data_IF_287004779772
#
_entry.id   IF_287004779772
#
_cell.length_a   1.000
_cell.length_b   1.000
_cell.length_c   1.000
_cell.angle_alpha   90.00
_cell.angle_beta   90.00
_cell.angle_gamma   90.00
#
_symmetry.space_group_name_H-M   'P 1'
#
loop_
_entity.id
_entity.type
_entity.pdbx_description
1 polymer ?
#
# COMPACT_ATOMS: atom_id res chain seq x y z
N UNK A 1 5.38 3.16 20.07
CA UNK A 1 6.11 2.64 19.32
C UNK A 1 4.92 1.29 18.98
N UNK A 2 4.28 0.43 20.11
CA UNK A 2 3.04 -0.57 19.43
C UNK A 2 2.36 -0.59 18.36
N UNK A 3 1.98 0.84 18.15
CA UNK A 3 0.74 1.74 17.18
C UNK A 3 0.75 2.16 15.72
N UNK A 4 2.76 2.33 15.59
CA UNK A 4 3.08 2.02 14.12
C UNK A 4 3.55 0.77 13.94
N UNK A 5 4.07 0.26 14.89
CA UNK A 5 4.22 -1.52 14.03
C UNK A 5 3.27 -2.45 14.04
N UNK A 6 1.81 -1.80 15.17
CA UNK A 6 0.48 -2.24 14.08
C UNK A 6 0.12 -1.81 12.77
N UNK A 7 0.57 -0.50 12.64
CA UNK A 7 0.20 0.01 11.34
C UNK A 7 0.92 -0.27 10.16
N UNK A 8 2.25 -0.76 10.37
CA UNK A 8 3.16 -1.64 8.93
C UNK A 8 2.78 -3.00 8.73
N UNK A 9 2.35 -3.49 10.18
CA UNK A 9 1.32 -5.02 10.09
C UNK A 9 0.41 -5.10 9.15
N UNK A 10 -0.38 -4.03 9.32
CA UNK A 10 -2.08 -3.72 9.01
C UNK A 10 -1.44 -3.16 7.72
N UNK A 11 -0.96 -2.78 6.72
CA UNK A 11 -0.36 -2.26 5.42
C UNK A 11 0.04 -3.65 4.98
N UNK A 12 0.82 -4.53 5.96
CA UNK A 12 1.77 -5.64 4.75
C UNK A 12 0.20 -6.76 4.90
N UNK A 13 -0.81 -6.54 6.07
CA UNK A 13 -1.86 -7.74 5.46
C UNK A 13 -2.65 -7.33 4.25
N UNK A 14 -3.28 -5.92 4.45
CA UNK A 14 -3.93 -5.49 3.13
C UNK A 14 -2.63 -5.61 1.76
N UNK A 15 -1.54 -5.28 1.79
CA UNK A 15 -0.87 -5.70 0.46
C UNK A 15 -0.83 -7.04 0.39
N UNK A 16 -0.54 -7.93 1.23
CA UNK A 16 -1.04 -9.67 0.70
C UNK A 16 -1.92 -9.55 0.18
N UNK A 17 -3.20 -9.09 0.30
CA UNK A 17 -4.46 -9.35 -0.54
C UNK A 17 -4.04 -9.13 -1.51
N UNK A 18 -4.18 -7.55 -1.48
CA UNK A 18 -4.33 -7.09 -2.81
C UNK A 18 -3.38 -6.75 -3.79
N UNK A 19 -2.01 -6.90 -3.69
CA UNK A 19 -1.04 -7.37 -4.10
C UNK A 19 -1.48 -8.32 -5.33
N UNK A 20 -1.37 -9.64 -4.82
CA UNK A 20 -2.01 -11.04 -5.88
C UNK A 20 -3.00 -11.00 -6.07
N UNK A 21 -4.52 -9.77 -5.46
CA UNK A 21 -5.35 -9.84 -6.29
C UNK A 21 -5.03 -9.13 -7.50
N UNK A 22 -3.92 -8.03 -7.93
CA UNK A 22 -3.74 -7.40 -8.62
C UNK A 22 -3.31 -8.64 -10.08
N UNK A 23 -2.15 -8.49 -9.18
CA UNK A 23 -1.18 -9.46 -10.06
C UNK A 23 -1.72 -10.76 -10.63
N UNK A 24 -2.60 -11.28 -9.93
CA UNK A 24 -3.11 -12.82 -10.86
C UNK A 24 -4.18 -12.68 -11.25
N UNK A 25 -5.19 -11.47 -10.73
CA UNK A 25 -6.46 -11.05 -10.70
C UNK A 25 -6.64 -9.99 -11.93
N UNK A 26 -6.67 -8.84 -11.52
CA UNK A 26 -7.13 -7.71 -12.27
C UNK A 26 -6.29 -7.89 -13.79
N UNK A 27 -4.63 -7.96 -13.22
CA UNK A 27 -4.29 -8.07 -14.67
C UNK A 27 -4.16 -9.02 -15.95
N UNK A 28 -5.15 -9.97 -15.77
CA UNK A 28 -5.89 -10.80 -16.33
C UNK A 28 -7.12 -10.48 -17.54
N UNK A 29 -7.93 -9.35 -16.39
CA UNK A 29 -9.06 -8.91 -17.08
C UNK A 29 -9.06 -7.52 -17.58
N UNK A 30 -8.22 -6.87 -17.44
CA UNK A 30 -8.09 -5.80 -18.24
C UNK A 30 -6.33 -5.64 -18.69
N UNK A 31 -6.29 -4.57 -19.09
CA UNK A 31 -4.61 -4.46 -20.16
C UNK A 31 -4.04 -4.44 -18.38
N UNK A 32 -2.82 -5.27 -18.57
CA UNK A 32 -1.92 -5.34 -17.33
C UNK A 32 -1.26 -3.66 -16.90
N UNK A 33 -1.08 -2.91 -18.11
CA UNK A 33 -0.51 -1.59 -17.52
C UNK A 33 -1.35 -0.49 -16.96
N UNK A 34 -3.21 -1.13 -17.08
CA UNK A 34 -4.06 -0.15 -16.30
C UNK A 34 -4.25 -0.61 -15.02
N UNK A 35 -4.36 -2.29 -14.60
CA UNK A 35 -4.09 -2.70 -13.42
C UNK A 35 -3.37 -2.45 -12.73
N UNK A 36 -2.09 -2.73 -12.80
CA UNK A 36 -0.97 -2.21 -12.32
C UNK A 36 -1.15 -0.82 -11.86
N UNK A 37 -1.24 0.37 -12.83
CA UNK A 37 -1.67 1.79 -12.31
C UNK A 37 -2.97 1.70 -10.98
N UNK A 38 -4.48 1.08 -11.33
CA UNK A 38 -4.99 0.94 -10.38
C UNK A 38 -4.30 0.29 -9.18
N UNK A 39 -3.79 -0.43 -8.87
CA UNK A 39 -3.19 -1.49 -7.90
C UNK A 39 -2.26 -0.27 -7.25
N UNK A 40 -1.89 0.45 -7.60
CA UNK A 40 -0.73 1.40 -7.21
C UNK A 40 -1.04 2.48 -6.63
N UNK A 41 -2.19 3.30 -7.55
CA UNK A 41 -2.88 4.42 -7.00
C UNK A 41 -3.84 3.88 -5.33
N UNK A 42 -4.09 2.33 -5.53
CA UNK A 42 -4.94 2.23 -4.50
C UNK A 42 -4.30 2.04 -3.53
N UNK A 43 -3.14 1.25 -3.82
CA UNK A 43 -2.58 1.17 -2.29
C UNK A 43 -1.65 1.89 -1.92
N UNK A 44 -1.59 2.84 -2.61
CA UNK A 44 -1.06 4.65 -2.37
C UNK A 44 -1.84 5.49 -1.86
N UNK A 45 -3.15 4.97 -2.05
CA UNK A 45 -4.15 5.80 -1.34
C UNK A 45 -4.70 5.27 0.10
N UNK A 46 -4.41 4.33 0.36
CA UNK A 46 -4.73 3.69 1.65
C UNK A 46 -3.59 4.05 2.24
N UNK A 47 -2.46 3.42 1.77
CA UNK A 47 -1.21 4.15 2.70
C UNK A 47 -1.25 5.85 3.26
N UNK A 48 -0.98 6.38 2.33
CA UNK A 48 -1.42 7.85 2.43
C UNK A 48 -2.33 8.23 2.74
N UNK A 49 -3.86 8.35 2.38
CA UNK A 49 -5.03 8.81 2.78
C UNK A 49 -5.37 8.56 3.82
N UNK A 50 -5.66 6.42 4.15
CA UNK A 50 -5.64 6.23 5.30
C UNK A 50 -4.54 6.61 6.42
N UNK A 51 -3.63 6.97 6.41
CA UNK A 51 -2.23 7.46 6.95
C UNK A 51 -2.51 8.39 7.74
N UNK A 52 -3.07 9.67 6.80
CA UNK A 52 -3.53 11.28 7.22
C UNK A 52 -4.64 11.17 7.32
N UNK A 53 -5.69 10.72 6.81
CA UNK A 53 -7.01 10.84 7.59
C UNK A 53 -6.78 10.43 9.01
N UNK A 54 -5.95 9.34 9.58
CA UNK A 54 -5.87 8.74 10.72
C UNK A 54 -4.89 9.51 11.59
N UNK A 55 -3.85 10.58 11.01
CA UNK A 55 -2.78 11.54 11.59
C UNK A 55 -3.86 12.95 12.18
N UNK A 56 -4.80 13.49 11.02
CA UNK A 56 -5.80 14.64 11.70
C UNK A 56 -6.64 13.95 12.50
N UNK A 57 -7.38 12.92 12.73
CA UNK A 57 -8.21 12.24 13.71
C UNK A 57 -7.58 12.26 15.10
N UNK A 58 -6.36 12.02 15.11
CA UNK A 58 -5.75 11.80 15.96
C UNK A 58 -5.52 12.85 17.49
N UNK A 59 -6.57 14.31 17.03
CA UNK A 59 -6.26 15.09 18.51
C UNK A 59 -6.36 15.03 20.03
N UNK A 60 -6.97 13.81 19.86
CA UNK A 60 -7.43 13.46 21.93
C UNK A 60 -6.89 11.86 22.09
N UNK A 61 -5.83 11.38 21.34
CA UNK A 61 -5.55 10.45 21.15
C UNK A 61 -4.09 9.97 20.22
N UNK A 62 -3.00 9.50 21.44
CA UNK A 62 -1.69 9.47 20.48
C UNK A 62 -1.90 7.84 19.27
N UNK A 63 -2.56 7.10 19.53
CA UNK A 63 -2.76 5.64 18.75
C UNK A 63 -3.03 6.21 17.32
N UNK A 64 -4.31 6.55 17.17
CA UNK A 64 -4.05 7.19 15.35
C UNK A 64 -2.93 7.45 14.64
N UNK A 65 -2.42 8.55 15.13
CA UNK A 65 -1.13 9.24 14.57
C UNK A 65 -0.20 8.06 14.45
N UNK A 66 0.16 6.97 15.49
CA UNK A 66 0.93 5.82 15.12
C UNK A 66 0.83 5.22 13.97
N UNK A 67 -0.57 4.58 14.01
CA UNK A 67 -1.40 3.71 13.13
C UNK A 67 -0.96 4.59 11.93
N UNK A 68 -1.14 5.63 11.55
CA UNK A 68 -1.12 6.49 10.18
C UNK A 68 0.23 6.13 9.83
N UNK A 69 1.29 6.25 10.65
CA UNK A 69 2.57 7.11 10.37
C UNK A 69 3.13 4.86 9.91
N UNK A 70 2.72 4.13 10.77
CA UNK A 70 3.09 2.84 10.48
C UNK A 70 2.16 2.42 9.14
N UNK A 71 0.97 3.15 8.49
CA UNK A 71 0.74 2.79 7.01
C UNK A 71 1.44 2.53 6.03
N UNK A 72 2.05 4.40 6.15
CA UNK A 72 2.64 4.93 5.37
C UNK A 72 4.47 3.95 5.26
N UNK A 73 4.77 4.21 6.63
CA UNK A 73 6.33 2.77 6.75
C UNK A 73 5.98 1.54 6.17
N UNK A 74 4.53 1.06 5.99
CA UNK A 74 4.55 -0.53 5.59
C UNK A 74 4.36 -0.15 3.86
N UNK A 75 3.97 0.44 3.29
CA UNK A 75 4.13 1.22 2.15
C UNK A 75 5.36 0.83 1.13
N UNK A 76 6.15 2.10 2.25
CA UNK A 76 7.57 2.03 1.67
C UNK A 76 8.38 1.34 2.16
N UNK A 77 7.93 0.04 3.06
CA UNK A 77 9.03 -0.81 3.40
C UNK A 77 8.67 -1.71 2.18
N UNK A 78 7.38 -2.26 1.82
CA UNK A 78 7.03 -3.30 0.81
C UNK A 78 6.98 -3.01 -0.67
N UNK A 79 7.18 -1.71 -0.79
CA UNK A 79 7.82 -1.04 -1.92
C UNK A 79 9.38 -1.61 -1.80
N UNK A 80 10.13 -1.54 -1.39
CA UNK A 80 11.37 -1.54 -1.47
C UNK A 80 11.94 -3.12 -1.10
N UNK A 81 10.98 -3.79 -0.40
CA UNK A 81 11.45 -5.50 -0.30
C UNK A 81 10.89 -5.84 -1.38
N UNK A 82 10.14 -5.73 -1.95
CA UNK A 82 9.62 -6.34 -2.96
C UNK A 82 9.88 -5.52 -4.96
N UNK A 83 10.80 -4.74 -4.60
CA UNK A 83 11.23 -3.74 -5.76
C UNK A 83 9.88 -3.45 -6.19
N UNK A 84 9.12 -2.60 -5.24
CA UNK A 84 7.83 -2.43 -6.51
C UNK A 84 6.30 -3.50 -7.17
N UNK A 85 7.35 -4.73 -6.82
CA UNK A 85 6.23 -5.63 -7.71
C UNK A 85 4.61 -5.97 -6.98
N UNK A 86 4.64 -5.68 -5.77
CA UNK A 86 4.14 -5.89 -4.83
C UNK A 86 2.58 -5.22 -4.23
N UNK A 87 3.10 -3.53 -4.96
CA UNK A 87 2.96 -2.33 -4.92
C UNK A 87 2.34 -1.47 -6.10
N UNK A 88 2.82 -2.49 -7.63
CA UNK A 88 2.49 -2.14 -8.40
C UNK A 88 3.76 -0.54 -8.92
N UNK A 89 4.32 -0.28 -8.09
CA UNK A 89 5.66 0.62 -8.58
C UNK A 89 6.60 -0.01 -9.85
N UNK A 90 6.94 -1.06 -9.81
CA UNK A 90 7.81 -1.75 -10.63
C UNK A 90 7.75 -0.70 -12.05
N UNK A 91 8.58 -0.19 -12.80
CA UNK A 91 8.67 0.00 -13.71
C UNK A 91 8.50 -0.63 -15.12
N UNK A 92 9.25 -1.87 -14.97
CA UNK A 92 9.41 -3.09 -15.59
C UNK A 92 7.96 -3.26 -15.71
N UNK A 93 6.97 -3.47 -15.02
CA UNK A 93 5.43 -4.06 -15.86
C UNK A 93 4.47 -2.89 -16.05
N UNK A 94 5.12 -2.05 -16.47
CA UNK A 94 4.38 -1.27 -17.78
C UNK A 94 5.42 -0.76 -19.13
N UNK A 95 6.53 -1.32 -19.10
CA UNK A 95 7.20 -1.70 -20.56
C UNK A 95 7.33 -2.84 -21.23
N UNK A 96 6.96 -4.16 -19.87
CA UNK A 96 6.64 -5.26 -20.80
C UNK A 96 5.32 -5.80 -22.00
N UNK A 97 5.84 -5.56 -23.27
CA UNK A 97 4.63 -5.70 -24.24
C UNK A 97 4.31 -7.18 -24.42
#
# INVERSE_FOLDING_TARGET
>A
MGAVIAGITIYMAINLVFGPLVLFGLANAISPKAAFLIGAVTLGAVAFGGGAALIARSRRQPWPKGIGMGLMIGWALTSILTAGICTGLNPAMYTWR
#
